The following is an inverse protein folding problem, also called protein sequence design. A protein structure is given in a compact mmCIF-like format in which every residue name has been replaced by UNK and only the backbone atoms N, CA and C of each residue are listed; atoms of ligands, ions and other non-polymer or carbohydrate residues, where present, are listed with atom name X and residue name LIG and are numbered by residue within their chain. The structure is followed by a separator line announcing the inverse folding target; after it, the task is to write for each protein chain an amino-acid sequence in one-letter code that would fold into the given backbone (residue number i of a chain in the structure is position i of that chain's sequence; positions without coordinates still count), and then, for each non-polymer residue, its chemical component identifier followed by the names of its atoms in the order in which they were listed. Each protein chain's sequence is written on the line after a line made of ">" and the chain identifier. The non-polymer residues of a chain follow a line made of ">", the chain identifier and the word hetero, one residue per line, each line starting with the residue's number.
data_IF_189755603014
#
_entry.id   IF_189755603014
#
_cell.length_a   1.000
_cell.length_b   1.000
_cell.length_c   1.000
_cell.angle_alpha   90.00
_cell.angle_beta   90.00
_cell.angle_gamma   90.00
#
_symmetry.space_group_name_H-M   'P 1'
#
loop_
_entity.id
_entity.type
_entity.pdbx_description
1 polymer ?
#
# COMPACT_ATOMS: atom_id res chain seq x y z
N UNK A 1 9.44 -7.00 0.81
CA UNK A 1 9.17 -5.83 0.30
C UNK A 1 8.86 -6.12 -0.69
N UNK A 2 7.24 -5.38 -1.02
CA UNK A 2 6.59 -6.07 -1.85
C UNK A 2 7.34 -4.71 -3.14
N UNK A 3 7.90 -4.94 -4.78
CA UNK A 3 8.67 -4.47 -5.29
C UNK A 3 8.32 -3.47 -6.15
N UNK A 4 7.17 -2.36 -5.66
CA UNK A 4 6.58 -1.73 -6.27
C UNK A 4 6.66 -0.53 -6.33
N UNK A 5 8.10 0.34 -6.96
CA UNK A 5 8.52 1.36 -7.13
C UNK A 5 9.63 1.85 -5.78
N UNK A 6 11.24 2.02 -5.75
CA UNK A 6 11.59 2.64 -4.92
C UNK A 6 10.90 3.87 -4.93
N UNK A 7 10.43 4.55 -3.84
CA UNK A 7 10.59 6.12 -3.90
C UNK A 7 11.46 6.96 -3.19
N UNK A 8 12.13 8.10 -3.68
CA UNK A 8 13.16 8.49 -3.00
C UNK A 8 12.79 8.78 -1.46
N UNK A 9 13.88 8.61 -0.26
CA UNK A 9 13.52 8.65 0.59
C UNK A 9 13.13 10.18 1.29
N UNK A 10 12.12 10.03 2.09
CA UNK A 10 11.38 11.06 2.68
C UNK A 10 12.05 11.99 3.43
N UNK A 11 12.04 13.59 3.37
CA UNK A 11 12.65 14.56 4.43
C UNK A 11 11.01 14.49 4.94
N UNK A 12 10.70 14.21 6.15
CA UNK A 12 9.29 14.27 6.80
C UNK A 12 9.23 15.65 7.23
N UNK A 13 10.25 16.37 7.03
CA UNK A 13 9.62 17.90 7.02
C UNK A 13 8.72 18.56 6.34
N UNK A 14 7.85 19.50 6.50
CA UNK A 14 7.37 20.27 6.10
C UNK A 14 5.63 19.01 6.09
N UNK A 15 5.11 18.46 6.63
CA UNK A 15 4.24 17.94 6.75
C UNK A 15 3.29 18.15 7.48
N UNK A 16 1.60 18.77 7.11
CA UNK A 16 1.30 19.43 8.36
C UNK A 16 0.57 18.30 9.52
N UNK A 17 -0.06 18.81 10.55
CA UNK A 17 0.16 18.01 11.65
C UNK A 17 -0.80 16.75 11.50
N UNK A 18 -1.91 16.90 10.78
CA UNK A 18 -2.80 15.91 10.70
C UNK A 18 -2.36 14.39 10.10
N UNK A 19 -1.37 14.66 8.95
CA UNK A 19 -0.57 13.90 8.22
C UNK A 19 0.56 13.28 9.01
N UNK A 20 1.16 14.38 9.99
CA UNK A 20 2.20 14.00 10.79
C UNK A 20 1.90 12.94 12.38
N UNK A 21 0.86 13.38 12.69
CA UNK A 21 0.14 12.57 13.36
C UNK A 21 -0.64 11.00 12.99
N UNK A 22 -0.50 10.89 11.75
CA UNK A 22 -0.56 9.57 11.22
C UNK A 22 0.69 8.65 10.87
N UNK A 23 1.77 9.35 10.87
CA UNK A 23 3.09 9.03 10.15
C UNK A 23 3.58 7.90 11.52
N UNK A 24 2.94 7.94 12.71
CA UNK A 24 3.55 7.40 14.07
C UNK A 24 2.50 6.05 13.93
N UNK A 25 1.31 6.20 13.36
CA UNK A 25 0.31 5.01 13.78
C UNK A 25 0.52 4.19 12.91
N UNK A 26 1.13 4.65 11.28
CA UNK A 26 1.52 3.50 9.91
C UNK A 26 2.52 2.20 10.88
N UNK A 27 3.35 2.68 11.17
CA UNK A 27 4.20 1.56 12.15
C UNK A 27 3.41 0.68 13.21
N UNK A 28 2.64 0.89 13.48
CA UNK A 28 1.44 -0.06 14.56
C UNK A 28 0.71 -1.17 13.63
N UNK A 29 0.11 -0.04 12.46
CA UNK A 29 -0.44 -0.90 11.41
C UNK A 29 0.26 -1.77 10.70
N UNK A 30 1.30 -1.85 10.59
CA UNK A 30 2.28 -2.77 9.90
C UNK A 30 2.77 -2.14 8.62
N UNK A 31 2.49 -0.66 8.63
CA UNK A 31 2.98 0.12 7.19
C UNK A 31 4.13 0.78 7.46
N UNK A 32 5.11 1.17 6.31
CA UNK A 32 6.80 1.43 6.11
C UNK A 32 6.10 3.64 6.35
N UNK A 33 6.52 3.47 7.87
CA UNK A 33 6.35 5.50 8.20
C UNK A 33 6.84 6.52 7.08
N UNK A 34 8.29 5.71 6.33
CA UNK A 34 8.89 6.10 6.02
C UNK A 34 8.18 6.20 4.40
N UNK A 35 7.75 5.42 3.66
CA UNK A 35 6.85 5.31 2.36
C UNK A 35 5.60 6.23 2.40
N UNK A 36 4.60 5.75 3.77
CA UNK A 36 4.06 7.09 4.43
C UNK A 36 4.28 8.18 4.00
N UNK A 37 5.36 8.68 4.42
CA UNK A 37 5.48 9.95 4.87
C UNK A 37 5.97 11.01 3.08
N UNK A 38 6.52 9.88 2.24
CA UNK A 38 6.77 10.24 0.93
C UNK A 38 5.87 10.19 0.21
N UNK A 39 4.93 9.65 0.21
CA UNK A 39 3.76 8.96 -0.69
C UNK A 39 2.07 10.56 -0.13
N UNK A 40 2.33 10.55 1.36
CA UNK A 40 2.17 11.82 1.69
C UNK A 40 2.35 13.43 1.33
N UNK A 41 3.59 13.44 1.26
CA UNK A 41 4.23 14.75 0.63
C UNK A 41 4.30 15.40 -0.58
N UNK A 42 4.53 13.81 -1.44
CA UNK A 42 4.13 14.32 -2.82
C UNK A 42 2.78 14.52 -3.04
N UNK A 43 1.60 13.73 -2.69
CA UNK A 43 0.20 13.99 -3.06
C UNK A 43 -0.03 15.97 -2.25
N UNK A 44 0.87 15.99 -1.24
CA UNK A 44 0.27 17.77 -0.84
C UNK A 44 1.24 18.64 -1.99
N UNK A 45 2.08 18.26 -1.89
CA UNK A 45 3.01 18.95 -3.15
C UNK A 45 1.97 19.30 -4.19
N UNK A 46 1.76 18.18 -4.83
CA UNK A 46 0.47 18.04 -6.27
C UNK A 46 -1.02 18.73 -5.44
N UNK A 47 -1.64 18.79 -4.69
CA UNK A 47 -2.38 19.41 -4.03
C UNK A 47 -2.46 21.42 -3.92
N UNK A 48 -1.12 21.73 -3.36
CA UNK A 48 -0.28 22.70 -3.67
C UNK A 48 -0.26 23.59 -4.67
N UNK A 49 0.30 22.61 -5.79
CA UNK A 49 0.72 22.77 -7.14
C UNK A 49 -0.48 23.73 -7.94
N UNK A 50 -2.10 22.74 -7.82
CA UNK A 50 -3.12 22.74 -8.12
C UNK A 50 -3.84 24.24 -7.98
N UNK A 51 -2.88 24.52 -6.57
CA UNK A 51 -4.37 25.53 -5.66
C UNK A 51 -3.13 26.67 -6.22
N UNK A 52 -2.58 26.78 -6.80
CA UNK A 52 -1.70 28.14 -6.22
C UNK A 52 -2.48 29.41 -6.77
N UNK A 53 -1.31 30.58 -5.90
CA UNK A 53 -1.10 32.06 -5.19
C UNK A 53 -2.64 32.63 -5.25
N UNK A 54 -3.09 33.34 -4.67
CA UNK A 54 -4.07 33.93 -4.64
C UNK A 54 -4.19 35.26 -5.87
N UNK A 55 -4.11 34.83 -7.27
CA UNK A 55 -4.36 36.13 -7.63
C UNK A 55 -6.24 36.90 -7.13
N UNK A 56 -5.68 38.01 -6.62
CA UNK A 56 -6.31 39.03 -5.11
C UNK A 56 -7.38 38.90 -6.66
N UNK A 57 -8.61 38.63 -6.05
CA UNK A 57 -9.74 39.00 -6.31
C UNK A 57 -11.39 38.43 -5.92
N UNK A 58 -11.64 38.06 -4.98
CA UNK A 58 -13.03 37.74 -4.34
C UNK A 58 -13.12 36.66 -3.05
N UNK A 59 -12.86 37.05 -1.91
CA UNK A 59 -12.33 36.71 -0.63
C UNK A 59 -13.30 36.47 0.72
N UNK A 60 -14.70 36.18 0.19
CA UNK A 60 -15.48 35.73 1.37
C UNK A 60 -15.97 34.20 1.57
N UNK A 61 -16.51 33.98 -0.02
CA UNK A 61 -17.39 32.64 -0.06
C UNK A 61 -16.62 31.62 -0.55
N UNK A 62 -15.73 31.92 -1.61
CA UNK A 62 -14.59 30.92 -1.77
C UNK A 62 -13.57 30.46 -1.13
N UNK A 63 -13.57 31.24 0.26
CA UNK A 63 -12.65 30.77 1.46
C UNK A 63 -12.93 29.82 2.30
N UNK A 64 -14.63 29.95 2.37
CA UNK A 64 -15.16 28.86 2.73
C UNK A 64 -15.14 27.52 2.61
N UNK A 65 -15.58 27.52 1.51
CA UNK A 65 -15.65 25.78 0.42
C UNK A 65 -14.41 25.55 0.09
N UNK A 66 -13.07 26.89 0.09
CA UNK A 66 -11.65 26.05 0.11
C UNK A 66 -11.01 25.49 0.86
N UNK A 67 -11.18 26.36 2.24
CA UNK A 67 -10.89 25.93 4.21
C UNK A 67 -11.66 24.83 4.51
N UNK A 68 -12.52 24.51 3.71
CA UNK A 68 -12.81 23.09 4.06
C UNK A 68 -12.77 21.95 3.54
N UNK A 69 -12.44 22.32 1.77
CA UNK A 69 -11.72 21.37 0.83
C UNK A 69 -10.47 20.75 1.41
N UNK A 70 -9.93 21.57 1.99
CA UNK A 70 -8.20 21.19 2.29
C UNK A 70 -8.28 20.14 3.28
N UNK A 71 -8.67 20.32 4.39
CA UNK A 71 -8.67 19.32 5.32
C UNK A 71 -9.28 18.05 4.50
N UNK A 72 -10.28 18.26 3.77
CA UNK A 72 -10.55 16.56 3.38
C UNK A 72 -10.01 16.00 2.33
N UNK A 73 -9.48 17.43 1.70
CA UNK A 73 -7.69 16.89 0.94
C UNK A 73 -6.96 15.89 1.27
N UNK A 74 -6.53 16.72 2.47
CA UNK A 74 -5.71 16.24 3.34
C UNK A 74 -5.64 14.70 4.25
N UNK A 75 -6.99 14.59 4.61
CA UNK A 75 -7.48 13.09 5.05
C UNK A 75 -7.44 12.30 3.94
N UNK A 76 -8.01 12.53 2.99
CA UNK A 76 -8.18 11.83 1.35
C UNK A 76 -6.48 11.31 0.78
N UNK A 77 -5.18 12.68 0.95
CA UNK A 77 -3.90 12.09 0.85
C UNK A 77 -3.76 10.97 2.06
N UNK A 78 -3.73 11.35 3.34
CA UNK A 78 -3.41 10.61 4.23
C UNK A 78 -3.61 8.83 4.21
N UNK A 79 -5.38 8.54 4.08
CA UNK A 79 -5.32 7.60 3.59
C UNK A 79 -5.17 6.74 2.41
N UNK A 80 -5.25 7.55 1.16
CA UNK A 80 -4.35 6.63 0.11
C UNK A 80 -2.60 6.08 0.42
N UNK A 81 -2.15 7.61 1.26
CA UNK A 81 -0.79 7.65 1.63
C UNK A 81 -0.45 6.39 2.77
N UNK A 82 -1.41 5.88 3.38
CA UNK A 82 -1.66 4.68 4.30
C UNK A 82 -1.91 3.22 3.36
N UNK A 83 -2.80 3.34 2.46
CA UNK A 83 -2.58 2.79 1.89
C UNK A 83 -0.73 2.05 0.91
N UNK A 84 -0.80 2.87 0.39
CA UNK A 84 0.75 2.70 -0.31
C UNK A 84 1.83 2.48 0.56
N UNK A 85 1.78 2.67 1.67
CA UNK A 85 2.22 2.44 2.58
C UNK A 85 2.31 0.80 2.62
N UNK A 86 2.12 0.08 2.38
CA UNK A 86 1.74 -1.45 2.81
C UNK A 86 0.32 -1.77 3.35
N UNK A 87 -0.40 -1.13 3.96
CA UNK A 87 -1.45 -1.62 4.91
C UNK A 87 -2.97 -2.20 4.02
N UNK A 88 -3.05 -3.18 3.48
CA UNK A 88 -4.39 -3.63 2.91
C UNK A 88 -5.67 -3.34 3.20
N UNK A 89 -5.64 -2.59 4.63
CA UNK A 89 -6.93 -2.36 5.48
C UNK A 89 -7.32 -1.20 4.94
N UNK A 90 -6.97 -0.85 4.31
CA UNK A 90 -7.10 1.07 3.84
C UNK A 90 -7.56 0.65 2.03
N UNK A 91 -7.17 -0.03 1.68
CA UNK A 91 -7.36 -0.67 0.17
C UNK A 91 -8.91 -0.09 -0.20
N UNK A 92 -9.89 -0.20 0.27
CA UNK A 92 -11.03 0.39 -0.37
C UNK A 92 -11.37 1.97 0.08
N UNK A 93 -11.16 2.44 1.18
CA UNK A 93 -10.71 4.03 1.65
C UNK A 93 -9.90 4.43 0.59
N UNK A 94 -8.69 3.92 0.38
CA UNK A 94 -8.14 4.81 -0.41
C UNK A 94 -8.66 4.82 -2.01
N UNK A 95 -9.15 3.55 -2.62
CA UNK A 95 -9.65 3.74 -3.86
C UNK A 95 -10.67 5.24 -3.89
N UNK A 96 -11.35 5.04 -2.60
CA UNK A 96 -12.92 5.57 -2.24
C UNK A 96 -12.21 7.46 -2.67
N UNK A 97 -11.16 7.64 -1.50
CA UNK A 97 -10.63 8.45 -1.37
C UNK A 97 -9.71 9.08 -2.59
N UNK A 98 -8.92 8.43 -3.50
CA UNK A 98 -8.06 8.60 -5.28
C UNK A 98 -9.04 8.77 -5.61
N UNK A 99 -10.56 8.33 -6.05
CA UNK A 99 -11.74 9.06 -6.87
C UNK A 99 -12.01 10.08 -6.49
N UNK A 100 -11.65 10.72 -5.47
CA UNK A 100 -12.35 11.70 -4.80
C UNK A 100 -10.90 13.08 -5.16
N UNK A 101 -9.69 12.82 -5.04
CA UNK A 101 -8.63 13.75 -5.33
C UNK A 101 -8.89 13.81 -6.65
N UNK A 102 -8.27 15.00 -7.10
CA UNK A 102 -7.94 15.26 -8.66
C UNK A 102 -6.64 14.18 -9.02
N UNK A 103 -6.91 14.24 -10.01
CA UNK A 103 -5.89 13.17 -10.66
C UNK A 103 -4.32 12.72 -10.38
N UNK A 104 -4.01 14.17 -10.79
CA UNK A 104 -2.43 14.87 -10.39
C UNK A 104 -2.70 14.07 -8.64
N UNK A 105 -3.09 14.79 -7.85
CA UNK A 105 -2.91 14.35 -6.24
C UNK A 105 -2.87 13.10 -6.33
N UNK A 106 -4.04 12.42 -6.45
CA UNK A 106 -3.77 10.75 -6.51
C UNK A 106 -2.86 10.18 -7.10
N UNK A 107 -2.41 10.47 -8.22
CA UNK A 107 -1.09 9.93 -8.84
C UNK A 107 0.21 10.33 -8.16
N UNK A 108 0.55 11.30 -7.96
CA UNK A 108 1.02 12.10 -6.93
C UNK A 108 1.51 11.05 -5.62
N UNK A 109 0.24 11.20 -5.29
CA UNK A 109 0.15 9.95 -4.04
C UNK A 109 0.55 8.50 -3.96
N UNK A 110 -0.13 7.85 -4.62
CA UNK A 110 0.40 6.46 -5.33
C UNK A 110 1.89 6.51 -6.03
N UNK A 111 2.63 7.30 -6.53
CA UNK A 111 3.34 7.03 -6.97
C UNK A 111 3.06 6.73 -8.63
N UNK A 112 2.23 7.08 -8.99
CA UNK A 112 1.66 6.38 -10.72
C UNK A 112 1.08 8.17 -11.45
N UNK A 113 1.25 7.69 -12.76
CA UNK A 113 0.90 8.72 -13.83
C UNK A 113 -1.02 8.48 -13.82
N UNK A 114 -1.30 9.46 -13.84
CA UNK A 114 -2.95 10.54 -14.03
C UNK A 114 -3.61 8.87 -14.66
N UNK A 115 -3.51 8.65 -15.83
CA UNK A 115 -3.91 7.43 -16.79
C UNK A 115 -3.91 6.29 -16.10
N UNK A 116 -2.75 6.14 -15.29
CA UNK A 116 -2.47 4.44 -14.70
C UNK A 116 -3.37 4.65 -13.32
N UNK A 117 -3.96 5.84 -12.39
CA UNK A 117 -5.04 6.15 -11.83
C UNK A 117 -6.15 5.69 -11.98
N UNK A 118 -6.90 6.22 -13.46
CA UNK A 118 -7.63 5.49 -14.09
C UNK A 118 -7.47 4.51 -14.21
N UNK A 119 -6.66 3.99 -14.79
CA UNK A 119 -7.05 2.02 -14.48
C UNK A 119 -6.98 1.17 -13.86
N UNK A 120 -6.63 1.83 -12.36
CA UNK A 120 -6.43 1.49 -11.29
C UNK A 120 -7.79 1.31 -10.52
N UNK A 121 -8.55 2.56 -10.65
CA UNK A 121 -9.88 2.82 -10.75
C UNK A 121 -10.81 2.06 -11.38
N UNK A 122 -10.50 1.72 -12.75
CA UNK A 122 -11.29 1.00 -13.55
C UNK A 122 -11.24 -0.59 -13.24
N UNK A 123 -9.98 -0.91 -12.44
CA UNK A 123 -9.95 -2.46 -11.90
C UNK A 123 -10.91 -2.66 -10.88
N UNK A 124 -11.89 -1.73 -10.30
CA UNK A 124 -12.69 -2.06 -8.86
C UNK A 124 -11.55 -2.87 -7.82
N UNK A 125 -12.52 -3.37 -6.98
CA UNK A 125 -11.81 -3.86 -5.89
C UNK A 125 -10.88 -5.33 -6.04
N UNK A 126 -10.22 -5.43 -6.87
CA UNK A 126 -9.15 -6.56 -7.02
C UNK A 126 -7.98 -6.13 -6.57
N UNK A 127 -7.67 -7.21 -5.64
CA UNK A 127 -6.58 -6.92 -4.31
C UNK A 127 -5.27 -6.66 -5.10
N UNK A 128 -5.01 -7.56 -6.10
CA UNK A 128 -3.29 -7.64 -6.88
C UNK A 128 -2.99 -6.75 -7.84
N UNK A 129 -3.98 -5.63 -8.41
CA UNK A 129 -4.11 -5.15 -9.53
C UNK A 129 -3.34 -3.95 -9.24
N UNK A 130 -2.38 -3.48 -9.80
CA UNK A 130 -1.31 -2.66 -9.43
C UNK A 130 -0.59 -2.08 -11.18
N UNK A 131 -1.04 -1.09 -11.48
CA UNK A 131 -0.58 -0.22 -12.90
C UNK A 131 0.67 -0.64 -13.35
N UNK A 132 1.31 -0.97 -14.65
CA UNK A 132 2.67 -1.03 -14.79
C UNK A 132 3.13 -2.63 -13.75
N UNK A 133 2.89 -3.09 -13.02
CA UNK A 133 3.40 -4.29 -12.53
C UNK A 133 3.30 -5.41 -12.97
N UNK A 134 4.51 -6.06 -12.92
CA UNK A 134 5.05 -7.24 -13.49
C UNK A 134 4.16 -7.99 -12.74
N UNK A 135 5.01 -9.55 -13.50
CA UNK A 135 4.53 -10.50 -12.69
C UNK A 135 4.65 -10.95 -11.63
N UNK A 136 5.67 -10.66 -10.58
CA UNK A 136 6.30 -10.47 -9.52
C UNK A 136 5.79 -9.42 -8.62
N UNK A 137 4.92 -9.80 -7.45
CA UNK A 137 4.02 -9.10 -6.51
C UNK A 137 4.70 -9.01 -5.69
N UNK A 138 5.42 -9.94 -4.31
CA UNK A 138 5.88 -9.42 -3.41
C UNK A 138 7.22 -10.63 -2.95
N UNK A 139 7.80 -10.05 -2.55
CA UNK A 139 8.66 -10.94 -1.09
C UNK A 139 8.57 -10.60 0.28
N UNK A 140 7.60 -11.61 0.82
CA UNK A 140 6.75 -11.81 2.00
C UNK A 140 8.14 -12.09 3.05
N UNK A 141 7.78 -11.71 3.98
CA UNK A 141 8.73 -12.22 5.55
C UNK A 141 10.14 -11.86 5.52
N UNK A 142 10.88 -12.67 5.90
CA UNK A 142 12.50 -12.89 6.25
C UNK A 142 13.07 -12.98 7.94
N UNK A 143 14.09 -13.21 8.47
CA UNK A 143 14.65 -13.56 9.56
C UNK A 143 14.15 -12.23 10.63
N UNK A 144 13.88 -12.29 11.93
CA UNK A 144 13.65 -11.36 12.52
C UNK A 144 15.13 -10.76 12.64
N UNK A 145 15.85 -11.44 12.63
CA UNK A 145 17.31 -10.77 12.49
C UNK A 145 17.62 -9.95 11.48
N UNK A 146 16.56 -9.87 10.42
CA UNK A 146 17.09 -8.82 9.14
C UNK A 146 15.53 -8.10 9.20
N UNK A 147 14.75 -7.78 9.90
CA UNK A 147 13.92 -7.46 10.14
C UNK A 147 12.27 -7.63 9.31
N UNK A 148 12.51 -9.17 9.33
CA UNK A 148 10.85 -10.28 8.71
C UNK A 148 10.87 -10.11 9.98
N UNK A 149 9.08 -10.68 9.74
CA UNK A 149 8.29 -11.08 10.83
C UNK A 149 8.58 -12.38 11.53
N UNK A 150 9.45 -13.47 10.56
CA UNK A 150 10.05 -14.82 10.93
C UNK A 150 11.06 -14.94 12.21
N UNK A 151 10.27 -15.88 12.73
CA UNK A 151 11.44 -16.08 14.09
C UNK A 151 12.35 -17.45 13.75
N UNK A 152 11.76 -18.25 12.80
CA UNK A 152 12.63 -19.43 12.09
C UNK A 152 12.30 -19.29 10.67
N UNK A 153 13.30 -20.04 10.09
CA UNK A 153 13.46 -19.98 8.80
C UNK A 153 11.51 -20.99 8.36
N UNK A 154 11.56 -20.22 7.07
CA UNK A 154 9.79 -20.48 6.45
C UNK A 154 10.26 -22.41 5.97
N UNK A 155 9.61 -23.44 6.59
CA UNK A 155 9.43 -24.64 6.41
C UNK A 155 8.51 -25.39 5.01
N UNK A 156 7.76 -24.35 4.83
CA UNK A 156 6.02 -25.36 4.09
C UNK A 156 5.87 -23.94 3.68
N UNK A 157 4.95 -24.30 2.68
CA UNK A 157 3.92 -22.78 2.13
C UNK A 157 2.50 -23.68 1.46
N UNK A 158 1.36 -23.01 1.43
CA UNK A 158 0.28 -23.23 0.86
C UNK A 158 -0.38 -22.08 -0.03
N UNK A 159 -0.59 -22.17 -1.27
CA UNK A 159 -1.23 -21.48 -2.13
C UNK A 159 -2.72 -21.75 -2.13
N UNK A 160 -3.27 -20.74 -1.30
CA UNK A 160 -4.79 -20.70 -0.92
C UNK A 160 -5.18 -20.36 -2.33
N UNK A 161 -6.95 -19.77 -2.24
CA UNK A 161 -7.71 -19.45 -3.73
C UNK A 161 -7.41 -17.72 -3.12
N UNK A 162 -7.94 -16.79 -4.23
CA UNK A 162 -7.82 -15.92 -4.21
C UNK A 162 -6.32 -14.93 -3.82
N UNK A 163 -6.11 -14.71 -3.21
CA UNK A 163 -4.94 -13.78 -2.43
C UNK A 163 -4.08 -14.76 -1.37
N UNK A 164 -4.57 -15.20 -0.64
CA UNK A 164 -4.00 -15.77 0.44
C UNK A 164 -2.92 -16.90 -0.11
N UNK A 165 -2.09 -17.33 1.20
CA UNK A 165 -1.04 -18.40 1.24
C UNK A 165 -0.98 -18.27 2.84
N UNK A 166 -0.66 -19.43 3.27
CA UNK A 166 -0.08 -19.88 4.71
C UNK A 166 1.35 -20.39 4.37
N UNK A 167 2.24 -19.95 5.52
CA UNK A 167 3.48 -20.32 5.72
C UNK A 167 3.73 -21.07 7.04
N UNK A 168 4.85 -22.13 7.16
CA UNK A 168 5.07 -22.64 7.84
C UNK A 168 6.47 -22.18 9.03
N UNK A 169 6.78 -21.66 9.83
CA UNK A 169 7.87 -21.70 10.36
C UNK A 169 7.78 -22.40 11.71
N UNK A 170 8.90 -23.44 11.98
CA UNK A 170 8.84 -24.11 12.77
C UNK A 170 7.23 -24.98 13.01
N UNK A 171 6.88 -24.80 14.60
CA UNK A 171 5.37 -25.13 14.67
C UNK A 171 4.36 -24.36 14.58
N UNK A 172 4.87 -22.99 14.00
CA UNK A 172 3.65 -22.41 13.78
C UNK A 172 3.59 -21.63 12.10
N UNK A 173 1.70 -21.87 12.30
CA UNK A 173 1.68 -21.63 10.45
C UNK A 173 0.93 -20.07 10.34
N UNK A 174 1.24 -19.10 9.06
CA UNK A 174 1.01 -18.01 9.32
C UNK A 174 0.56 -17.61 7.93
N UNK A 175 -0.38 -17.13 7.97
CA UNK A 175 -1.48 -16.07 6.87
C UNK A 175 -1.17 -15.34 6.08
N UNK A 176 -0.75 -15.27 5.02
CA UNK A 176 -0.72 -14.00 4.33
C UNK A 176 -1.42 -13.32 3.39
N UNK A 177 -2.07 -12.24 3.67
CA UNK A 177 -2.92 -11.83 2.73
C UNK A 177 -2.60 -11.09 1.84
N UNK A 178 -1.75 -11.21 0.60
CA UNK A 178 -1.88 -10.43 -0.43
C UNK A 178 -2.49 -9.10 -1.02
N UNK A 179 -1.47 -8.15 -1.33
CA UNK A 179 -2.20 -6.63 -1.45
C UNK A 179 -1.27 -5.74 -3.08
N UNK A 180 -1.53 -5.37 -3.88
CA UNK A 180 -0.80 -4.87 -4.76
C UNK A 180 0.20 -3.86 -4.35
N UNK A 181 0.43 -3.46 -2.75
CA UNK A 181 1.03 -2.52 -2.51
C UNK A 181 1.60 -3.11 -1.34
N UNK A 182 1.31 -4.30 -0.82
CA UNK A 182 1.84 -4.96 0.38
C UNK A 182 1.25 -6.28 0.79
N UNK A 183 1.55 -6.64 1.91
CA UNK A 183 0.79 -8.00 3.08
C UNK A 183 0.07 -7.86 4.04
N UNK A 184 -0.56 -8.68 4.60
CA UNK A 184 -1.13 -8.73 6.08
C UNK A 184 -0.04 -10.10 6.72
N UNK A 185 0.27 -10.21 7.19
CA UNK A 185 0.64 -11.40 8.13
C UNK A 185 0.17 -11.26 9.53
N UNK A 186 -0.69 -12.95 10.00
CA UNK A 186 -1.04 -13.34 11.15
C UNK A 186 -0.74 -14.35 11.38
N UNK A 187 -0.65 -14.63 12.67
CA UNK A 187 -0.57 -16.06 13.24
C UNK A 187 -1.66 -16.62 12.97
N UNK A 188 -1.46 -18.32 12.84
CA UNK A 188 -2.86 -19.19 12.16
C UNK A 188 -2.16 -20.56 12.94
N UNK A 189 -3.60 -20.83 14.01
CA UNK A 189 -3.59 -22.67 13.80
C UNK A 189 -3.00 -23.46 12.78
N UNK A 190 -3.66 -23.62 12.40
CA UNK A 190 -3.61 -24.34 10.86
C UNK A 190 -3.48 -23.91 9.58
N UNK A 191 -2.35 -24.75 8.72
CA UNK A 191 -2.69 -24.36 6.99
C UNK A 191 -4.16 -23.95 6.82
N UNK A 192 -4.06 -23.22 5.47
CA UNK A 192 -4.98 -23.24 4.39
C UNK A 192 -5.35 -23.85 3.96
N UNK A 193 -6.25 -24.20 3.44
CA UNK A 193 -6.57 -25.44 2.04
C UNK A 193 -5.92 -24.94 0.51
N UNK A 194 -5.26 -25.95 0.11
CA UNK A 194 -4.00 -25.54 -0.80
C UNK A 194 -5.13 -25.57 -1.91
N UNK A 195 -5.59 -24.57 -3.03
CA UNK A 195 -6.25 -24.05 -4.41
C UNK A 195 -5.73 -24.98 -5.33
N UNK A 196 -7.07 -25.83 -6.23
CA UNK A 196 -6.69 -26.52 -7.36
C UNK A 196 -5.61 -25.15 -8.21
N UNK A 197 -4.81 -25.75 -9.40
CA UNK A 197 -4.27 -25.09 -9.78
C UNK A 197 -4.52 -24.30 -11.11
N UNK A 198 -6.05 -24.52 -11.16
CA UNK A 198 -7.34 -23.42 -12.07
C UNK A 198 -7.93 -22.27 -11.47
N UNK A 199 -7.70 -22.48 -9.60
CA UNK A 199 -8.62 -21.20 -8.83
C UNK A 199 -7.21 -20.61 -7.77
N UNK A 200 -5.99 -21.01 -8.18
CA UNK A 200 -5.32 -20.34 -7.48
C UNK A 200 -4.32 -19.38 -8.58
N UNK A 201 -4.45 -17.71 -7.84
CA UNK A 201 -4.28 -16.27 -8.96
C UNK A 201 -2.77 -16.49 -8.60
N UNK A 202 -2.12 -17.09 -7.62
CA UNK A 202 -0.92 -16.79 -7.16
C UNK A 202 0.18 -18.06 -7.35
N UNK A 203 1.24 -17.62 -8.01
CA UNK A 203 2.41 -18.75 -7.41
C UNK A 203 3.22 -18.64 -6.30
N UNK A 204 3.86 -18.93 -5.66
CA UNK A 204 4.69 -18.57 -4.36
C UNK A 204 5.92 -19.91 -4.48
N UNK A 205 6.92 -19.25 -3.60
CA UNK A 205 8.73 -20.28 -3.65
C UNK A 205 8.79 -19.50 -2.17
N UNK A 206 9.46 -20.86 -1.46
CA UNK A 206 10.72 -20.50 -0.58
C UNK A 206 11.46 -20.28 -0.81
N UNK A 207 12.44 -19.33 -0.94
CA UNK A 207 14.11 -18.53 -1.30
C UNK A 207 14.65 -19.41 -0.53
N UNK A 208 15.36 -20.53 -0.69
CA UNK A 208 16.54 -21.35 0.24
C UNK A 208 17.33 -20.64 0.89
N UNK A 209 17.90 -19.04 0.44
CA UNK A 209 19.20 -18.31 0.50
C UNK A 209 18.68 -16.75 1.73
N UNK A 210 17.50 -16.48 0.98
CA UNK A 210 17.16 -15.03 1.52
C UNK A 210 15.97 -15.42 2.81
N UNK A 211 15.73 -16.80 3.07
CA UNK A 211 14.54 -16.60 3.98
C UNK A 211 13.39 -15.70 3.22
N UNK A 212 12.98 -16.03 2.45
CA UNK A 212 11.63 -15.13 1.74
C UNK A 212 10.68 -15.96 0.82
N UNK A 213 9.77 -15.45 1.35
CA UNK A 213 8.85 -16.28 0.42
C UNK A 213 8.34 -15.06 -0.93
N UNK A 214 9.11 -15.53 -1.97
CA UNK A 214 8.13 -14.92 -3.30
C UNK A 214 7.28 -15.28 -4.04
N UNK A 215 6.51 -14.45 -4.14
CA UNK A 215 5.22 -14.59 -4.73
C UNK A 215 5.04 -14.00 -6.09
N UNK A 216 4.31 -13.99 -6.88
CA UNK A 216 3.97 -13.96 -8.36
C UNK A 216 2.27 -14.10 -8.67
N UNK A 217 2.16 -13.49 -9.85
CA UNK A 217 0.83 -13.49 -10.51
C UNK A 217 0.78 -14.94 -10.99
N UNK A 218 -0.34 -15.69 -11.06
CA UNK A 218 -0.41 -17.23 -11.89
C UNK A 218 -0.92 -16.59 -13.32
N UNK A 219 -0.54 -16.70 -14.70
CA UNK A 219 -0.92 -15.78 -15.69
C UNK A 219 -1.80 -17.16 -16.31
#
# INVERSE_FOLDING_TARGET
>A
MAVNAVLPPPVAAGLPDVLTATVERVSGWGGDPARYAASAAAGLAALRAIGGEPSGGGAAAADSAAAQAEPVALRAIGTVAAWRSGIPAFRRASRDAAAALPREVAGATLGLEAQQVTELLAAGDDPLVWPGAGSELALVGGFRGLGGVWTLPPSDLVVAEGTLLAVATGEQWWHVELDAVGCRITPAAEPLTQASPDRARLVAEISTDSYLVSVGRRG
#
